data_IF_586086389132
#
_entry.id   IF_586086389132
#
_cell.length_a   1.000
_cell.length_b   1.000
_cell.length_c   1.000
_cell.angle_alpha   90.00
_cell.angle_beta   90.00
_cell.angle_gamma   90.00
#
_symmetry.space_group_name_H-M   'P 1'
#
loop_
_entity.id
_entity.type
_entity.pdbx_description
1 polymer ?
#
# COMPACT_ATOMS: atom_id res chain seq x y z
N UNK A 1 6.32 -3.14 -8.84
CA UNK A 1 7.15 -2.23 -7.19
C UNK A 1 8.07 -3.37 -7.11
N UNK A 2 9.31 -2.71 -6.54
CA UNK A 2 10.35 -3.65 -5.79
C UNK A 2 10.49 -2.90 -4.72
N UNK A 3 10.43 -3.52 -3.69
CA UNK A 3 10.69 -3.15 -2.18
C UNK A 3 11.75 -3.71 -1.07
N UNK A 4 12.77 -2.91 -0.94
CA UNK A 4 14.01 -3.34 0.12
C UNK A 4 13.13 -3.78 1.51
N UNK A 5 12.69 -4.61 1.95
CA UNK A 5 12.81 -5.00 3.95
C UNK A 5 13.36 -4.70 4.72
N UNK A 6 13.43 -4.81 5.97
CA UNK A 6 13.93 -4.70 7.11
C UNK A 6 15.22 -5.96 7.07
N UNK A 7 14.98 -7.56 6.23
CA UNK A 7 15.63 -8.15 6.35
C UNK A 7 16.76 -7.98 5.56
N UNK A 8 16.70 -7.03 4.40
CA UNK A 8 17.89 -6.33 3.51
C UNK A 8 16.86 -7.25 2.43
N UNK A 9 16.41 -7.74 2.22
CA UNK A 9 15.52 -8.87 1.16
C UNK A 9 14.81 -7.54 0.08
N UNK A 10 14.56 -8.16 -1.46
CA UNK A 10 13.63 -7.43 -2.04
C UNK A 10 12.95 -8.09 -2.24
N UNK A 11 11.41 -7.47 -2.31
CA UNK A 11 10.19 -8.35 -2.68
C UNK A 11 9.45 -7.05 -3.53
N UNK A 12 9.04 -7.80 -4.41
CA UNK A 12 8.13 -7.89 -5.53
C UNK A 12 6.58 -7.68 -5.04
N UNK A 13 6.14 -6.32 -5.75
CA UNK A 13 4.81 -5.63 -4.95
C UNK A 13 4.03 -5.56 -6.45
N UNK A 14 3.04 -5.77 -6.87
CA UNK A 14 1.79 -5.69 -7.89
C UNK A 14 1.27 -4.58 -7.24
N UNK A 15 1.17 -3.03 -7.99
CA UNK A 15 0.43 -1.94 -7.23
C UNK A 15 -0.98 -2.72 -8.07
N UNK A 16 -2.06 -2.51 -7.58
CA UNK A 16 -3.31 -3.06 -8.11
C UNK A 16 -4.90 -1.72 -8.58
N UNK A 17 -4.29 -1.10 -7.46
CA UNK A 17 -5.10 0.14 -7.09
C UNK A 17 -4.34 1.24 -6.22
N UNK A 18 -4.62 2.32 -6.46
CA UNK A 18 -4.67 3.46 -5.33
C UNK A 18 -5.76 4.11 -4.66
N UNK A 19 -5.95 3.96 -3.76
CA UNK A 19 -7.40 4.24 -2.65
C UNK A 19 -6.73 4.95 -1.54
N UNK A 20 -7.59 6.51 -1.27
CA UNK A 20 -7.86 7.21 -0.34
C UNK A 20 -8.83 6.56 0.69
N UNK A 21 -8.56 6.63 1.61
CA UNK A 21 -9.51 5.81 2.44
C UNK A 21 -9.84 6.77 4.18
N UNK A 22 -11.19 6.99 3.86
CA UNK A 22 -11.97 8.08 4.68
C UNK A 22 -12.45 7.55 5.68
N UNK A 23 -12.11 7.81 7.24
CA UNK A 23 -12.77 7.26 8.21
C UNK A 23 -14.01 7.98 8.57
N UNK A 24 -14.96 6.87 8.66
CA UNK A 24 -16.43 7.30 8.89
C UNK A 24 -16.88 7.12 10.55
N UNK A 25 -17.47 8.12 10.57
CA UNK A 25 -17.84 7.99 12.50
C UNK A 25 -19.38 8.37 12.07
N UNK A 26 -20.20 7.25 13.05
CA UNK A 26 -22.01 7.92 13.49
C UNK A 26 -22.15 8.89 13.62
N UNK A 27 -23.08 10.06 12.74
CA UNK A 27 -23.59 11.10 13.73
C UNK A 27 -24.74 10.59 14.45
N UNK A 28 -25.05 11.48 15.15
CA UNK A 28 -25.78 11.28 16.39
C UNK A 28 -27.34 11.65 15.90
N UNK A 29 -27.47 12.18 14.80
CA UNK A 29 -28.63 12.18 14.06
C UNK A 29 -29.48 10.66 13.93
N UNK A 30 -31.21 11.27 14.13
CA UNK A 30 -31.75 9.79 14.10
C UNK A 30 -32.47 10.34 12.29
N UNK A 31 -32.46 9.43 11.22
CA UNK A 31 -31.51 8.21 11.28
C UNK A 31 -30.07 8.51 11.38
N UNK A 32 -29.41 7.21 12.04
CA UNK A 32 -27.86 7.14 12.03
C UNK A 32 -27.22 7.47 10.83
N UNK A 33 -26.95 8.25 10.37
CA UNK A 33 -26.01 8.58 9.31
C UNK A 33 -24.35 7.98 9.56
N UNK A 34 -23.46 7.64 8.65
CA UNK A 34 -22.06 7.85 8.46
C UNK A 34 -21.76 9.01 7.70
N UNK A 35 -20.50 10.10 8.62
CA UNK A 35 -20.08 11.12 7.85
C UNK A 35 -18.51 11.23 7.90
N UNK A 36 -18.06 11.40 7.32
CA UNK A 36 -16.45 11.59 7.37
C UNK A 36 -16.29 12.28 8.63
N UNK A 37 -15.49 11.54 9.23
CA UNK A 37 -14.62 12.34 10.22
C UNK A 37 -13.81 13.83 10.47
N UNK A 38 -13.62 13.94 8.84
CA UNK A 38 -12.95 15.47 8.69
C UNK A 38 -13.78 15.65 8.65
N UNK A 39 -15.09 16.01 8.58
CA UNK A 39 -16.38 17.23 7.93
C UNK A 39 -16.41 17.85 9.73
N UNK A 40 -16.00 16.61 10.92
CA UNK A 40 -16.55 17.17 12.01
C UNK A 40 -15.64 17.38 13.13
N UNK A 41 -14.08 17.46 12.70
CA UNK A 41 -13.14 18.15 13.62
C UNK A 41 -12.55 19.16 13.00
N UNK A 42 -12.52 20.53 12.79
CA UNK A 42 -12.12 21.60 12.66
C UNK A 42 -10.43 21.91 13.47
N UNK A 43 -10.54 21.55 14.24
CA UNK A 43 -9.15 21.57 15.28
C UNK A 43 -8.65 20.03 15.00
N UNK A 44 -8.81 19.10 15.04
CA UNK A 44 -7.81 18.00 14.98
C UNK A 44 -7.99 17.47 13.62
N UNK A 45 -6.65 16.84 12.87
CA UNK A 45 -6.63 16.26 12.07
C UNK A 45 -6.28 14.79 12.94
N UNK A 46 -7.43 14.06 11.85
CA UNK A 46 -7.59 11.89 12.63
C UNK A 46 -6.26 11.57 12.70
N UNK A 47 -5.84 10.30 13.10
CA UNK A 47 -4.64 10.17 13.24
C UNK A 47 -4.07 9.41 11.93
N UNK A 48 -5.05 9.16 10.75
CA UNK A 48 -4.69 8.19 9.30
C UNK A 48 -5.61 9.13 8.47
N UNK A 49 -5.30 10.61 9.04
CA UNK A 49 -6.31 11.63 8.08
C UNK A 49 -5.44 11.68 6.54
N UNK A 50 -6.87 11.50 5.38
CA UNK A 50 -5.63 11.09 3.90
C UNK A 50 -4.73 10.39 3.67
N UNK A 51 -4.69 9.18 4.38
CA UNK A 51 -3.94 8.59 3.83
C UNK A 51 -3.91 7.30 2.65
N UNK A 52 -3.32 7.70 1.79
CA UNK A 52 -3.21 7.04 0.45
C UNK A 52 -2.44 6.07 0.64
N UNK A 53 -3.50 4.57 0.51
CA UNK A 53 -2.97 3.49 0.38
C UNK A 53 -3.30 2.59 -1.00
N UNK A 54 -2.23 1.63 -1.12
CA UNK A 54 -1.73 1.24 -2.21
C UNK A 54 -2.68 -0.37 -1.93
N UNK A 55 -3.52 -0.51 -3.03
CA UNK A 55 -3.78 -2.07 -3.35
C UNK A 55 -2.84 -2.77 -4.04
N UNK A 56 -2.32 -4.14 -3.58
CA UNK A 56 -0.99 -4.77 -4.13
C UNK A 56 -1.39 -6.18 -4.01
N UNK A 57 -0.95 -6.98 -4.85
CA UNK A 57 -0.40 -8.36 -4.99
C UNK A 57 1.27 -8.47 -4.52
N UNK A 58 1.79 -9.42 -3.56
CA UNK A 58 2.58 -9.28 -3.20
C UNK A 58 3.50 -11.41 -3.74
N UNK A 59 4.51 -10.84 -4.12
CA UNK A 59 5.42 -12.17 -4.56
C UNK A 59 6.61 -12.73 -3.93
N UNK A 60 6.72 -14.07 -3.98
CA UNK A 60 7.63 -15.00 -3.35
C UNK A 60 8.94 -14.99 -4.51
N UNK A 61 9.85 -15.66 -4.25
CA UNK A 61 10.56 -15.46 -2.70
C UNK A 61 10.99 -13.98 -3.03
N UNK A 62 11.26 -13.46 -1.93
CA UNK A 62 12.38 -12.45 -1.57
C UNK A 62 14.12 -12.65 -1.98
N UNK A 63 14.19 -11.00 -2.89
CA UNK A 63 15.45 -10.92 -3.38
C UNK A 63 16.51 -10.33 -2.46
N UNK A 64 17.82 -11.06 -2.81
CA UNK A 64 18.96 -10.55 -2.16
C UNK A 64 19.97 -9.40 -2.88
N UNK A 65 19.14 -8.71 -4.09
CA UNK A 65 19.02 -7.70 -4.60
C UNK A 65 18.60 -7.31 -5.46
N UNK A 66 18.48 -5.39 -6.05
CA UNK A 66 17.26 -5.23 -6.86
C UNK A 66 17.51 -5.70 -8.38
N UNK A 67 18.42 -6.29 -8.85
CA UNK A 67 18.59 -6.36 -10.46
C UNK A 67 18.17 -7.79 -10.55
N UNK A 68 18.03 -8.96 -9.49
CA UNK A 68 17.51 -10.30 -9.50
C UNK A 68 15.69 -10.12 -9.27
N UNK A 69 15.52 -9.30 -8.14
CA UNK A 69 13.77 -9.09 -8.36
C UNK A 69 13.72 -8.44 -9.96
N UNK A 70 13.94 -7.64 -10.75
CA UNK A 70 14.04 -6.72 -12.16
C UNK A 70 14.04 -8.67 -12.93
N UNK A 71 14.92 -9.13 -13.09
CA UNK A 71 15.16 -10.15 -13.78
C UNK A 71 13.63 -11.23 -13.15
N UNK A 72 13.44 -11.59 -12.05
CA UNK A 72 12.17 -12.43 -11.99
C UNK A 72 11.24 -12.05 -12.53
N UNK A 73 10.72 -10.73 -12.54
CA UNK A 73 9.98 -9.53 -13.07
C UNK A 73 9.94 -10.18 -14.76
N UNK A 74 10.80 -10.04 -15.52
CA UNK A 74 11.25 -10.19 -16.78
C UNK A 74 10.93 -11.69 -17.21
N UNK A 75 11.45 -12.73 -16.14
CA UNK A 75 11.34 -13.84 -16.67
C UNK A 75 9.75 -14.39 -16.24
N UNK A 76 8.85 -13.34 -15.49
CA UNK A 76 7.70 -14.22 -14.98
C UNK A 76 7.72 -15.06 -13.92
N UNK A 77 9.11 -15.46 -13.07
CA UNK A 77 9.41 -16.33 -12.11
C UNK A 77 9.58 -15.97 -11.26
N UNK A 78 7.83 -15.32 -10.62
CA UNK A 78 7.42 -14.62 -9.36
C UNK A 78 5.83 -15.57 -9.02
N UNK A 79 5.88 -15.94 -7.60
CA UNK A 79 4.83 -16.73 -7.36
C UNK A 79 4.48 -15.50 -6.39
N UNK A 80 2.68 -15.52 -6.42
CA UNK A 80 2.03 -14.86 -6.04
C UNK A 80 1.71 -15.79 -4.85
N UNK A 81 2.67 -14.34 -3.56
CA UNK A 81 2.07 -15.13 -2.08
C UNK A 81 0.53 -14.25 -1.43
N UNK A 82 0.49 -13.19 -1.74
CA UNK A 82 -0.94 -12.54 -1.30
C UNK A 82 -1.66 -11.80 -2.61
N UNK A 83 -2.77 -11.61 -2.81
CA UNK A 83 -3.47 -10.34 -3.47
C UNK A 83 -4.27 -9.54 -2.28
N UNK A 84 -4.85 -8.23 -2.92
CA UNK A 84 -5.68 -7.63 -2.34
C UNK A 84 -5.50 -6.89 -1.07
N UNK A 85 -3.63 -6.85 -0.90
CA UNK A 85 -3.48 -6.18 0.63
C UNK A 85 -3.30 -4.62 0.67
N UNK A 86 -3.92 -4.55 1.54
CA UNK A 86 -3.75 -2.40 1.48
C UNK A 86 -2.50 -2.44 2.33
N UNK A 87 -1.79 -1.63 1.75
CA UNK A 87 -0.73 -0.84 2.19
C UNK A 87 -0.40 0.47 2.30
N UNK A 88 0.07 0.84 3.42
CA UNK A 88 0.39 2.37 3.40
C UNK A 88 1.12 2.93 2.06
N UNK A 89 0.84 3.95 1.32
CA UNK A 89 2.27 4.54 0.47
C UNK A 89 3.09 4.70 1.15
N UNK A 90 3.50 5.43 2.20
CA UNK A 90 4.36 5.77 2.63
C UNK A 90 5.44 4.54 2.97
N UNK A 91 4.83 3.34 3.14
CA UNK A 91 5.64 2.31 3.38
C UNK A 91 6.79 1.97 2.00
N UNK A 92 6.20 2.63 0.87
CA UNK A 92 7.10 2.80 -0.56
C UNK A 92 7.61 3.95 -0.70
N UNK A 93 9.00 4.03 0.18
CA UNK A 93 9.08 5.58 0.21
C UNK A 93 9.86 5.30 -1.25
N UNK A 94 10.58 6.32 -1.78
CA UNK A 94 11.45 6.73 -2.52
C UNK A 94 12.63 6.12 -3.08
N UNK A 95 13.55 6.30 -1.43
CA UNK A 95 14.51 5.60 -1.29
C UNK A 95 14.38 3.96 -0.69
N UNK A 96 13.56 3.49 -0.85
CA UNK A 96 13.81 1.90 -0.54
C UNK A 96 12.80 1.05 -1.62
N UNK A 97 12.17 2.20 -2.62
CA UNK A 97 11.01 1.39 -3.52
C UNK A 97 11.67 1.96 -5.28
N UNK A 98 11.42 1.31 -5.64
CA UNK A 98 11.60 1.00 -7.13
C UNK A 98 10.12 0.59 -7.80
N UNK A 99 10.38 1.64 -9.16
CA UNK A 99 8.79 0.92 -10.29
C UNK A 99 9.60 0.96 -11.12
N UNK A 100 8.91 -0.23 -11.72
CA UNK A 100 9.27 -0.80 -12.96
C UNK A 100 7.58 -0.95 -13.49
N UNK A 101 8.09 -0.44 -14.73
CA UNK A 101 6.62 -0.83 -15.46
C UNK A 101 7.27 -2.03 -16.25
N UNK A 102 5.92 -2.82 -16.81
CA UNK A 102 6.38 -4.03 -17.84
C UNK A 102 5.36 -4.06 -19.14
#
# INVERSE_FOLDING_TARGET
>A
MIRRHADSLWYVYRLEDILSVKRLVPSQTRPMMLIAEEDLLDSMTPAYFAEVQFLVSVFDPGHADESLARQAIQNKAMIKRAQGLLRAAREFSRTDCRVVRT
#
